data_IF_371896041804
#
_entry.id   IF_371896041804
#
_cell.length_a   1.000
_cell.length_b   1.000
_cell.length_c   1.000
_cell.angle_alpha   90.00
_cell.angle_beta   90.00
_cell.angle_gamma   90.00
#
_symmetry.space_group_name_H-M   'P 1'
#
loop_
_entity.id
_entity.type
_entity.pdbx_description
1 polymer ?
#
# COMPACT_ATOMS: atom_id res chain seq x y z
N UNK A 1 -24.86 0.29 -2.38
CA UNK A 1 -24.83 -0.77 -2.67
C UNK A 1 -23.41 -0.88 -3.67
N UNK A 2 -22.70 -1.98 -3.95
CA UNK A 2 -21.72 -1.81 -4.73
C UNK A 2 -21.95 -2.22 -5.61
N UNK A 3 -20.46 -1.68 -6.79
CA UNK A 3 -20.63 -2.09 -8.18
C UNK A 3 -20.31 -3.30 -7.96
N UNK A 4 -20.62 -4.19 -8.96
CA UNK A 4 -19.85 -5.74 -9.26
C UNK A 4 -19.24 -5.69 -10.27
N UNK A 5 -17.56 -6.01 -10.08
CA UNK A 5 -16.67 -5.90 -11.29
C UNK A 5 -16.39 -7.39 -11.54
N UNK A 6 -16.90 -7.85 -12.66
CA UNK A 6 -16.80 -8.91 -13.20
C UNK A 6 -15.05 -9.67 -13.66
N UNK A 7 -14.39 -10.24 -13.02
CA UNK A 7 -13.00 -10.52 -13.65
C UNK A 7 -12.05 -11.99 -14.08
N UNK A 8 -11.70 -12.26 -14.94
CA UNK A 8 -11.12 -13.79 -15.25
C UNK A 8 -9.89 -13.85 -14.37
N UNK A 9 -9.48 -14.61 -13.96
CA UNK A 9 -8.45 -14.91 -13.74
C UNK A 9 -7.74 -15.90 -14.00
N UNK A 10 -5.83 -15.68 -14.29
CA UNK A 10 -5.57 -17.61 -14.47
C UNK A 10 -6.00 -18.23 -13.74
N UNK A 11 -5.67 -19.47 -13.96
CA UNK A 11 -5.91 -21.29 -13.22
C UNK A 11 -5.26 -20.93 -11.85
N UNK A 12 -3.82 -20.04 -12.21
CA UNK A 12 -2.89 -19.76 -10.67
C UNK A 12 -3.35 -19.02 -9.76
N UNK A 13 -3.88 -18.44 -10.18
CA UNK A 13 -4.43 -17.16 -9.37
C UNK A 13 -6.30 -17.66 -8.53
N UNK A 14 -6.53 -18.18 -9.66
CA UNK A 14 -8.10 -18.76 -9.14
C UNK A 14 -7.67 -19.38 -7.79
N UNK A 15 -7.09 -20.63 -7.87
CA UNK A 15 -6.29 -21.36 -6.80
C UNK A 15 -5.69 -20.77 -5.78
N UNK A 16 -5.09 -19.96 -6.00
CA UNK A 16 -4.38 -19.37 -4.76
C UNK A 16 -5.54 -18.54 -4.03
N UNK A 17 -5.88 -17.81 -4.54
CA UNK A 17 -7.24 -16.71 -3.81
C UNK A 17 -8.06 -17.68 -3.34
N UNK A 18 -8.51 -18.48 -3.46
CA UNK A 18 -9.51 -20.21 -2.87
C UNK A 18 -8.73 -20.54 -1.73
N UNK A 19 -7.61 -20.70 -1.95
CA UNK A 19 -6.52 -21.26 -0.43
C UNK A 19 -6.12 -20.35 0.18
N UNK A 20 -6.23 -18.78 -0.02
CA UNK A 20 -6.01 -17.89 0.88
C UNK A 20 -7.17 -17.41 1.53
N UNK A 21 -7.97 -17.31 1.02
CA UNK A 21 -9.19 -17.20 1.39
C UNK A 21 -9.90 -18.14 2.47
N UNK A 22 -9.55 -19.65 2.13
CA UNK A 22 -9.56 -20.45 3.01
C UNK A 22 -9.33 -20.32 4.60
N UNK A 23 -7.70 -20.18 4.50
CA UNK A 23 -6.94 -20.40 5.30
C UNK A 23 -7.10 -18.56 6.28
N UNK A 24 -7.68 -17.73 5.38
CA UNK A 24 -8.08 -16.66 6.67
C UNK A 24 -9.56 -16.57 7.47
N UNK A 25 -10.04 -18.11 6.77
CA UNK A 25 -11.52 -18.30 7.33
C UNK A 25 -12.40 -16.98 6.78
N UNK A 26 -12.43 -16.08 5.42
CA UNK A 26 -12.88 -15.37 4.56
C UNK A 26 -13.60 -16.13 3.02
N UNK A 27 -14.84 -15.35 3.38
CA UNK A 27 -14.97 -15.64 1.59
C UNK A 27 -14.06 -15.26 0.63
N UNK A 28 -14.20 -15.52 -0.74
CA UNK A 28 -13.62 -14.99 -1.64
C UNK A 28 -13.40 -13.67 -2.30
N UNK A 29 -14.56 -13.43 -2.42
CA UNK A 29 -14.89 -11.77 -2.64
C UNK A 29 -14.71 -10.96 -1.23
N UNK A 30 -14.83 -11.68 -0.16
CA UNK A 30 -14.34 -10.52 0.83
C UNK A 30 -12.61 -10.22 0.87
N UNK A 31 -11.99 -11.37 0.62
CA UNK A 31 -10.61 -11.58 0.54
C UNK A 31 -10.10 -10.64 -0.13
N UNK A 32 -10.67 -10.67 -2.09
CA UNK A 32 -10.47 -9.87 -2.63
C UNK A 32 -10.35 -8.11 -2.46
N UNK A 33 -11.63 -8.01 -1.90
CA UNK A 33 -11.99 -6.67 -1.40
C UNK A 33 -11.06 -5.86 -0.45
N UNK A 34 -10.53 -7.05 0.71
CA UNK A 34 -9.42 -6.27 1.46
C UNK A 34 -8.52 -6.11 0.92
N UNK A 35 -7.74 -7.28 -0.15
CA UNK A 35 -6.70 -7.04 -0.88
C UNK A 35 -6.57 -5.79 -1.40
N UNK A 36 -7.48 -5.43 -2.44
CA UNK A 36 -7.62 -4.39 -3.23
C UNK A 36 -7.81 -3.07 -2.61
N UNK A 37 -8.31 -3.06 -1.09
CA UNK A 37 -8.19 -1.55 -0.04
C UNK A 37 -7.11 -1.52 0.35
N UNK A 38 -6.70 -2.71 0.81
CA UNK A 38 -4.96 -2.75 1.27
C UNK A 38 -4.10 -1.68 0.06
N UNK A 39 -4.15 -2.63 -1.02
CA UNK A 39 -3.42 -2.24 -2.55
C UNK A 39 -3.83 -0.80 -2.63
N UNK A 40 -4.89 -0.31 -2.34
CA UNK A 40 -5.32 1.15 -3.14
C UNK A 40 -5.12 2.03 -1.70
N UNK A 41 -5.20 1.77 -0.72
CA UNK A 41 -4.33 2.40 0.60
C UNK A 41 -3.08 2.45 0.73
N UNK A 42 -2.27 1.51 -0.24
CA UNK A 42 -0.72 1.51 -0.14
C UNK A 42 -0.21 2.43 -1.81
N UNK A 43 -1.29 2.34 -2.00
CA UNK A 43 -0.73 2.91 -3.53
C UNK A 43 -0.93 4.69 -3.03
N UNK A 44 -2.06 5.03 -2.45
CA UNK A 44 -1.95 6.42 -2.04
C UNK A 44 -0.92 6.64 -0.49
N UNK A 45 -0.08 6.00 -0.25
CA UNK A 45 1.21 6.18 0.15
C UNK A 45 2.50 6.19 -0.44
N UNK A 46 2.00 7.19 -1.93
CA UNK A 46 2.98 7.77 -2.43
C UNK A 46 3.02 8.79 -1.41
N UNK A 47 4.26 8.94 -0.93
CA UNK A 47 4.87 8.52 0.20
C UNK A 47 4.94 10.61 0.65
N UNK A 48 3.34 10.94 1.31
CA UNK A 48 2.92 12.33 1.44
C UNK A 48 4.17 12.86 2.10
N UNK A 49 5.26 12.78 2.94
CA UNK A 49 6.27 13.13 3.09
C UNK A 49 7.30 13.59 1.96
N UNK A 50 7.80 13.26 0.76
CA UNK A 50 8.01 13.58 -0.45
C UNK A 50 7.91 14.55 -0.71
N UNK A 51 6.60 14.94 -1.05
CA UNK A 51 6.30 16.44 -0.97
C UNK A 51 7.16 17.52 0.08
N UNK A 52 7.67 16.94 1.10
CA UNK A 52 8.85 17.76 1.58
C UNK A 52 10.03 17.44 1.23
N UNK A 53 10.45 16.73 0.41
CA UNK A 53 11.53 16.40 0.40
C UNK A 53 11.62 17.92 -0.97
N UNK A 54 12.73 18.66 -0.68
CA UNK A 54 14.07 19.83 -0.99
C UNK A 54 12.40 20.64 -1.02
N UNK A 55 11.61 20.72 -0.18
CA UNK A 55 11.06 22.07 0.35
C UNK A 55 11.58 23.13 1.04
N UNK A 56 12.87 22.65 1.64
CA UNK A 56 13.65 23.31 2.40
C UNK A 56 14.73 23.59 1.47
N UNK A 57 15.72 24.78 1.14
CA UNK A 57 16.65 25.27 0.75
C UNK A 57 17.57 25.82 1.79
N UNK A 58 18.88 25.40 1.59
CA UNK A 58 19.63 25.68 2.51
C UNK A 58 20.98 25.08 2.69
N UNK A 59 22.22 25.09 3.51
CA UNK A 59 23.08 24.28 3.75
C UNK A 59 22.83 22.79 4.11
N UNK A 60 23.38 21.72 3.89
CA UNK A 60 23.25 20.55 4.30
C UNK A 60 23.10 20.06 5.96
N UNK A 61 23.64 21.28 6.72
CA UNK A 61 23.11 21.13 8.28
C UNK A 61 22.65 21.93 8.71
N UNK A 62 21.30 22.65 8.79
CA UNK A 62 20.67 23.33 8.77
C UNK A 62 20.17 22.82 9.98
N UNK A 63 19.84 20.95 10.15
CA UNK A 63 19.36 20.71 11.47
C UNK A 63 20.17 20.72 12.55
N UNK A 64 20.19 21.54 14.10
CA UNK A 64 20.79 21.33 14.86
C UNK A 64 20.13 20.20 15.82
N UNK A 65 19.48 19.25 15.33
CA UNK A 65 18.97 18.21 16.17
C UNK A 65 20.57 16.95 16.74
N UNK A 66 20.31 16.58 17.96
CA UNK A 66 21.54 15.34 17.86
C UNK A 66 21.04 13.80 16.37
N UNK A 67 22.37 13.45 15.89
CA UNK A 67 21.97 12.85 14.70
C UNK A 67 22.01 13.60 13.36
N UNK A 68 21.35 14.71 12.43
CA UNK A 68 21.54 15.40 11.58
C UNK A 68 22.53 16.27 11.98
N UNK A 69 22.58 16.81 12.76
CA UNK A 69 24.42 17.73 12.63
C UNK A 69 25.28 17.20 12.09
N UNK A 70 25.62 17.56 10.98
CA UNK A 70 27.03 17.65 10.51
C UNK A 70 28.19 17.29 11.54
N UNK A 71 29.05 16.63 11.76
CA UNK A 71 30.67 17.14 12.27
C UNK A 71 31.05 18.29 12.11
#
# INVERSE_FOLDING_TARGET
MGQTITFRPTKELAHWIAQAANRSGMSQGQFIREHLSRARRGDNKSKKFMRLAGAVRGPADLSSRKGFASK
#
